data_IF_526854986814
#
_entry.id   IF_526854986814
#
_cell.length_a   1.000
_cell.length_b   1.000
_cell.length_c   1.000
_cell.angle_alpha   90.00
_cell.angle_beta   90.00
_cell.angle_gamma   90.00
#
_symmetry.space_group_name_H-M   'P 1'
#
loop_
_entity.id
_entity.type
_entity.pdbx_description
1 polymer ?
#
# COMPACT_ATOMS: atom_id res chain seq x y z
N UNK A 1 7.86 -28.78 -1.69
CA UNK A 1 7.39 -29.13 -2.89
C UNK A 1 7.49 -30.67 -3.31
N UNK A 2 6.35 -31.21 -3.96
CA UNK A 2 6.85 -32.84 -3.70
C UNK A 2 7.83 -33.30 -4.59
N UNK A 3 8.45 -34.60 -4.59
CA UNK A 3 9.44 -34.59 -6.02
C UNK A 3 9.38 -35.31 -7.17
N UNK A 4 8.03 -35.56 -7.14
CA UNK A 4 7.39 -36.14 -8.80
C UNK A 4 7.52 -34.79 -9.51
N UNK A 5 7.48 -33.36 -9.14
CA UNK A 5 7.23 -32.28 -9.98
C UNK A 5 8.44 -31.67 -10.55
N UNK A 6 8.73 -32.64 -11.82
CA UNK A 6 10.11 -31.79 -12.52
C UNK A 6 9.75 -30.01 -13.24
N UNK A 7 10.28 -29.60 -12.23
CA UNK A 7 9.79 -27.93 -12.40
C UNK A 7 10.19 -27.69 -13.84
N UNK A 8 11.22 -28.12 -14.17
CA UNK A 8 12.20 -27.55 -15.18
C UNK A 8 11.71 -28.14 -16.48
N UNK A 9 10.86 -28.80 -16.47
CA UNK A 9 10.26 -29.32 -17.32
C UNK A 9 8.77 -28.39 -18.24
N UNK A 10 8.37 -28.17 -16.90
CA UNK A 10 7.31 -27.34 -17.03
C UNK A 10 6.95 -25.99 -17.45
N UNK A 11 8.09 -25.28 -18.42
CA UNK A 11 8.39 -23.99 -18.93
C UNK A 11 7.81 -22.97 -17.72
N UNK A 12 8.79 -22.46 -16.89
CA UNK A 12 8.09 -21.69 -15.41
C UNK A 12 8.44 -20.61 -16.23
N UNK A 13 6.93 -20.14 -16.92
CA UNK A 13 6.66 -18.05 -16.70
C UNK A 13 6.93 -17.41 -15.76
N UNK A 14 7.58 -16.07 -15.52
CA UNK A 14 7.47 -15.25 -14.48
C UNK A 14 6.70 -14.73 -14.00
N UNK A 15 5.89 -14.66 -13.23
CA UNK A 15 4.26 -14.42 -12.79
C UNK A 15 4.60 -12.59 -13.17
N UNK A 16 3.81 -12.20 -14.49
CA UNK A 16 3.55 -11.17 -14.37
C UNK A 16 2.77 -10.42 -13.31
N UNK A 17 2.40 -10.39 -12.49
CA UNK A 17 2.02 -9.56 -11.01
C UNK A 17 2.89 -9.89 -10.09
N UNK A 18 4.13 -10.72 -9.94
CA UNK A 18 5.28 -10.35 -9.06
C UNK A 18 5.73 -9.17 -9.41
N UNK A 19 5.73 -8.52 -10.11
CA UNK A 19 6.13 -7.04 -9.88
C UNK A 19 5.23 -6.20 -9.22
N UNK A 20 3.90 -6.26 -8.87
CA UNK A 20 3.32 -5.29 -8.18
C UNK A 20 3.39 -6.03 -6.71
N UNK A 21 4.37 -6.39 -5.97
CA UNK A 21 4.92 -6.78 -4.65
C UNK A 21 4.79 -5.47 -4.19
N UNK A 22 3.70 -5.18 -2.87
CA UNK A 22 3.44 -4.07 -2.53
C UNK A 22 4.66 -3.61 -1.92
N UNK A 23 5.46 -2.56 -2.00
CA UNK A 23 6.14 -2.38 -1.55
C UNK A 23 6.27 -1.55 0.05
N UNK A 24 6.86 -2.29 0.41
CA UNK A 24 6.35 -1.65 2.49
C UNK A 24 7.54 -0.95 2.78
N UNK A 25 6.79 0.67 2.94
CA UNK A 25 7.23 1.80 3.27
C UNK A 25 7.04 1.57 4.83
N UNK A 26 7.80 2.30 5.88
CA UNK A 26 7.30 2.96 7.14
C UNK A 26 7.36 4.11 7.09
N UNK A 27 6.31 4.78 7.95
CA UNK A 27 6.13 6.07 7.42
C UNK A 27 6.44 6.58 9.19
N UNK A 28 6.64 8.04 9.56
CA UNK A 28 6.55 8.53 10.92
C UNK A 28 5.58 9.38 10.63
N UNK A 29 4.31 9.32 12.02
CA UNK A 29 3.37 9.90 11.42
C UNK A 29 3.01 10.53 13.05
N UNK A 30 2.58 11.25 13.29
CA UNK A 30 2.66 12.05 14.34
C UNK A 30 0.90 11.32 15.02
N UNK A 31 0.87 11.29 16.76
CA UNK A 31 -0.06 10.08 17.29
C UNK A 31 -1.71 11.13 17.08
N UNK A 32 -1.38 12.10 16.84
CA UNK A 32 -2.66 13.14 16.73
C UNK A 32 -3.60 12.68 15.34
N UNK A 33 -2.48 12.48 14.11
CA UNK A 33 -2.82 12.41 12.56
C UNK A 33 -3.18 10.92 12.89
N UNK A 34 -2.50 10.27 13.42
CA UNK A 34 -3.45 8.68 13.80
C UNK A 34 -4.65 8.73 14.42
N UNK A 35 -4.81 9.20 15.38
CA UNK A 35 -5.95 9.27 16.04
C UNK A 35 -7.12 9.91 15.02
N UNK A 36 -6.77 10.75 14.43
CA UNK A 36 -7.67 11.24 13.17
C UNK A 36 -8.27 10.46 12.26
N UNK A 37 -6.77 9.64 11.49
CA UNK A 37 -7.62 8.67 10.82
C UNK A 37 -8.22 7.23 10.93
N UNK A 38 -7.96 6.96 12.30
CA UNK A 38 -8.68 5.85 13.03
C UNK A 38 -10.13 6.19 12.82
N UNK A 39 -10.58 7.28 13.21
CA UNK A 39 -11.65 7.27 13.92
C UNK A 39 -12.50 7.59 12.48
N UNK A 40 -12.08 7.82 11.38
CA UNK A 40 -12.82 7.99 10.09
C UNK A 40 -12.96 6.69 9.22
N UNK A 41 -11.36 6.04 9.42
CA UNK A 41 -11.71 4.31 9.01
C UNK A 41 -12.56 3.45 9.87
N UNK A 42 -13.06 4.15 10.81
CA UNK A 42 -14.19 3.08 11.71
C UNK A 42 -15.54 3.35 10.88
N UNK A 43 -16.17 4.88 10.44
CA UNK A 43 -16.84 5.45 10.02
C UNK A 43 -17.08 4.83 8.98
N UNK A 44 -15.78 4.94 7.91
CA UNK A 44 -16.22 4.45 6.34
C UNK A 44 -16.06 2.57 6.56
N UNK A 45 -15.61 1.76 7.41
CA UNK A 45 -15.27 -0.17 6.98
C UNK A 45 -13.74 0.32 6.02
N UNK A 46 -12.86 1.33 6.77
CA UNK A 46 -11.64 0.85 5.79
C UNK A 46 -10.46 0.93 6.74
N UNK A 47 -9.63 0.23 6.26
CA UNK A 47 -8.45 0.35 6.73
C UNK A 47 -7.64 2.07 6.79
N UNK A 48 -6.76 2.19 8.48
CA UNK A 48 -6.20 3.54 8.48
C UNK A 48 -5.10 3.58 6.92
N UNK A 49 -4.51 2.95 7.16
CA UNK A 49 -3.38 2.89 6.24
C UNK A 49 -4.44 3.17 4.59
N UNK A 50 -4.99 2.67 4.20
CA UNK A 50 -5.78 2.74 3.04
C UNK A 50 -6.34 4.32 3.11
N UNK A 51 -6.60 4.62 3.82
CA UNK A 51 -7.50 6.10 3.78
C UNK A 51 -5.83 6.99 3.54
N UNK A 52 -5.52 6.42 4.75
CA UNK A 52 -3.75 8.02 4.91
C UNK A 52 -3.38 7.53 3.06
N UNK A 53 -3.06 6.62 2.69
CA UNK A 53 -3.12 6.60 1.23
C UNK A 53 -3.95 6.97 0.55
N UNK A 54 -4.99 6.89 0.36
CA UNK A 54 -5.96 7.79 -0.61
C UNK A 54 -5.87 8.91 -0.33
N UNK A 55 -5.72 9.58 0.92
CA UNK A 55 -5.50 11.17 1.25
C UNK A 55 -4.37 11.64 0.15
N UNK A 56 -3.05 11.11 0.26
CA UNK A 56 -1.44 11.71 -0.44
C UNK A 56 -1.84 11.31 -1.66
N UNK A 57 -2.73 10.41 -1.83
CA UNK A 57 -2.96 10.01 -3.61
C UNK A 57 -3.73 11.41 -4.11
N UNK A 58 -4.44 11.56 -3.47
CA UNK A 58 -5.09 13.04 -3.58
C UNK A 58 -3.95 14.59 -3.48
N UNK A 59 -3.40 14.62 -2.44
CA UNK A 59 -2.41 15.47 -2.31
C UNK A 59 -1.53 15.64 -4.22
N UNK A 60 -1.21 14.56 -4.59
CA UNK A 60 0.03 14.06 -5.69
C UNK A 60 -1.14 14.32 -7.04
N UNK A 61 -2.14 13.95 -6.88
CA UNK A 61 -3.25 14.10 -7.97
C UNK A 61 -3.40 15.97 -8.43
N UNK A 62 -4.21 16.47 -7.12
CA UNK A 62 -4.09 18.04 -7.19
C UNK A 62 -3.15 18.58 -7.51
N UNK A 63 -1.84 18.17 -7.46
CA UNK A 63 -0.63 19.18 -7.55
C UNK A 63 -0.58 19.85 -6.08
N UNK A 64 -1.21 19.35 -4.97
CA UNK A 64 -1.08 20.47 -3.65
C UNK A 64 0.12 20.88 -3.00
N UNK A 65 0.77 21.99 -3.19
CA UNK A 65 1.93 22.15 -2.83
C UNK A 65 2.12 22.06 -1.33
N UNK A 66 2.83 21.49 -0.78
CA UNK A 66 3.02 22.01 0.44
C UNK A 66 3.84 23.06 1.05
N UNK A 67 3.04 24.72 1.59
CA UNK A 67 3.73 25.67 1.56
C UNK A 67 4.75 25.00 3.13
N UNK A 68 6.00 25.32 2.51
CA UNK A 68 6.90 24.99 3.84
C UNK A 68 7.34 26.62 4.86
N UNK A 69 6.73 27.02 5.72
CA UNK A 69 7.03 28.50 6.10
C UNK A 69 7.28 28.13 7.91
#
# INVERSE_FOLDING_TARGET
MREEYNIEELNPKKNPYAKKLKEQSTIQISPTVMNYFQKQAEELDVSSQTLINMCLLDIVNNNKKINWN
#
